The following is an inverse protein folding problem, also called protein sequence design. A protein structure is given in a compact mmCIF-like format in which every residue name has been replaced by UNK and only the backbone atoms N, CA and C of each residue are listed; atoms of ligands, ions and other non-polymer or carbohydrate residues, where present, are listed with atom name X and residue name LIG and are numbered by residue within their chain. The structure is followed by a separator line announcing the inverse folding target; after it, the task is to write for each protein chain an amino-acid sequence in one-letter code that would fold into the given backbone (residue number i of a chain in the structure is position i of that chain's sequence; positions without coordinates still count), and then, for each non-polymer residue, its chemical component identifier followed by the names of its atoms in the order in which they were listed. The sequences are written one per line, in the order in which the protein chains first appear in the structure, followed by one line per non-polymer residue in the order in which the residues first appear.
data_IF_181602349550
#
_entry.id   IF_181602349550
#
_cell.length_a   1.000
_cell.length_b   1.000
_cell.length_c   1.000
_cell.angle_alpha   90.00
_cell.angle_beta   90.00
_cell.angle_gamma   90.00
#
_symmetry.space_group_name_H-M   'P 1'
#
loop_
_entity.id
_entity.type
_entity.pdbx_description
1 polymer ?
#
# COMPACT_ATOMS: atom_id res chain seq x y z
N UNK A 1 -33.85 4.03 23.23
CA UNK A 1 -32.71 3.08 23.14
C UNK A 1 -31.84 3.60 22.15
N UNK A 2 -32.66 3.85 20.57
CA UNK A 2 -31.30 4.57 19.29
C UNK A 2 -31.28 5.38 19.73
N UNK A 3 -31.85 6.44 20.27
CA UNK A 3 -31.04 7.86 20.34
C UNK A 3 -29.63 8.00 21.19
N UNK A 4 -29.25 6.99 22.10
CA UNK A 4 -28.47 6.73 23.18
C UNK A 4 -27.48 6.50 22.30
N UNK A 5 -27.47 5.52 21.95
CA UNK A 5 -26.43 4.61 20.53
C UNK A 5 -25.86 6.09 19.64
N UNK A 6 -26.85 6.64 18.92
CA UNK A 6 -26.69 8.00 18.34
C UNK A 6 -25.86 8.71 18.57
N UNK A 7 -26.35 9.39 19.52
CA UNK A 7 -25.13 10.33 20.84
C UNK A 7 -23.88 9.50 21.62
N UNK A 8 -23.63 8.17 21.64
CA UNK A 8 -22.61 7.65 21.66
C UNK A 8 -21.46 8.28 20.83
N UNK A 9 -21.98 7.47 19.16
CA UNK A 9 -21.33 7.44 18.25
C UNK A 9 -20.66 9.35 17.65
N UNK A 10 -21.57 9.88 17.83
CA UNK A 10 -21.13 11.26 17.81
C UNK A 10 -20.08 11.77 18.77
N UNK A 11 -20.37 11.27 20.24
CA UNK A 11 -19.53 12.06 21.14
C UNK A 11 -18.11 11.19 20.98
N UNK A 12 -17.75 10.17 20.62
CA UNK A 12 -16.85 9.52 20.38
C UNK A 12 -16.03 9.92 19.50
N UNK A 13 -16.82 10.28 18.15
CA UNK A 13 -16.48 10.95 16.84
C UNK A 13 -15.74 12.13 16.80
N UNK A 14 -16.17 12.99 17.83
CA UNK A 14 -15.63 14.36 18.46
C UNK A 14 -14.68 14.40 19.56
N UNK A 15 -13.85 13.33 19.69
CA UNK A 15 -12.94 13.24 20.92
C UNK A 15 -11.89 12.35 20.71
N UNK A 16 -10.80 13.52 19.57
CA UNK A 16 -9.89 12.59 19.17
C UNK A 16 -9.10 11.65 20.26
N UNK A 17 -8.89 11.59 21.47
CA UNK A 17 -8.65 11.30 22.34
C UNK A 17 -9.48 9.31 22.49
N UNK A 18 -10.48 9.09 22.44
CA UNK A 18 -11.73 8.37 22.55
C UNK A 18 -11.62 7.61 21.18
N UNK A 19 -11.50 7.93 20.40
CA UNK A 19 -10.93 7.66 18.68
C UNK A 19 -9.99 6.88 18.78
N UNK A 20 -8.87 7.59 19.39
CA UNK A 20 -7.53 7.01 19.21
C UNK A 20 -7.70 5.72 19.95
N UNK A 21 -8.66 5.71 21.43
CA UNK A 21 -8.94 4.68 22.24
C UNK A 21 -9.21 3.38 21.87
N UNK A 22 -10.45 3.73 20.62
CA UNK A 22 -11.06 2.66 20.00
C UNK A 22 -10.17 2.27 19.09
N UNK A 23 -9.66 2.86 17.94
CA UNK A 23 -8.38 2.22 16.89
C UNK A 23 -7.46 1.15 17.80
N UNK A 24 -6.90 1.52 19.04
CA UNK A 24 -5.99 1.11 19.64
C UNK A 24 -7.06 -0.47 20.06
N UNK A 25 -8.04 -0.59 20.86
CA UNK A 25 -8.48 -1.57 21.29
C UNK A 25 -8.90 -2.79 20.07
N UNK A 26 -9.58 -2.08 18.92
CA UNK A 26 -10.02 -2.07 17.48
C UNK A 26 -8.46 -3.37 17.17
N UNK A 27 -7.39 -2.35 17.00
CA UNK A 27 -6.36 -3.02 16.92
C UNK A 27 -5.87 -4.69 17.36
N UNK A 28 -6.14 -4.15 18.51
CA UNK A 28 -5.41 -5.55 19.65
C UNK A 28 -7.00 -6.66 19.79
N UNK A 29 -7.97 -6.50 19.67
CA UNK A 29 -8.72 -7.42 18.79
C UNK A 29 -8.60 -8.03 17.23
N UNK A 30 -8.17 -7.39 17.16
CA UNK A 30 -7.91 -8.14 15.85
C UNK A 30 -6.90 -9.06 15.95
N UNK A 31 -5.20 -8.56 16.50
CA UNK A 31 -4.46 -9.01 16.53
C UNK A 31 -5.09 -10.67 17.67
N UNK A 32 -5.85 -10.59 18.85
CA UNK A 32 -6.23 -11.65 19.96
C UNK A 32 -6.90 -12.57 18.64
N UNK A 33 -7.60 -12.24 17.64
CA UNK A 33 -8.73 -13.09 16.70
C UNK A 33 -7.83 -13.56 15.53
N UNK A 34 -6.83 -13.53 15.80
CA UNK A 34 -6.15 -14.52 15.01
C UNK A 34 -5.70 -15.64 15.58
N UNK A 35 -5.46 -15.72 17.12
CA UNK A 35 -5.69 -16.97 17.74
C UNK A 35 -6.78 -17.12 18.28
N UNK A 36 -7.97 -16.75 18.39
CA UNK A 36 -9.12 -16.70 19.15
C UNK A 36 -10.34 -16.96 18.69
N UNK A 37 -11.25 -17.70 18.81
CA UNK A 37 -12.21 -17.52 18.19
C UNK A 37 -13.76 -16.35 18.83
N UNK A 38 -13.48 -15.86 19.90
CA UNK A 38 -13.71 -14.53 20.04
C UNK A 38 -12.82 -13.63 21.59
N UNK A 39 -12.79 -12.64 21.00
CA UNK A 39 -12.80 -11.26 21.83
C UNK A 39 -13.58 -10.29 22.84
N UNK A 40 -12.98 -9.61 23.84
CA UNK A 40 -14.03 -8.61 24.49
C UNK A 40 -13.35 -7.05 24.21
N UNK A 41 -14.02 -5.99 23.48
CA UNK A 41 -13.46 -4.63 23.25
C UNK A 41 -14.15 -4.43 24.74
N UNK A 42 -13.46 -4.22 25.50
CA UNK A 42 -13.74 -3.41 26.92
C UNK A 42 -13.09 -1.71 26.81
N UNK A 43 -13.82 -0.76 27.15
CA UNK A 43 -13.37 0.67 27.15
C UNK A 43 -14.23 1.36 28.23
N UNK A 44 -13.95 1.28 29.47
CA UNK A 44 -13.81 2.07 30.32
C UNK A 44 -13.97 3.70 30.03
N UNK A 45 -15.08 4.80 30.32
CA UNK A 45 -15.11 5.88 30.16
C UNK A 45 -14.23 6.59 29.05
N UNK A 46 -15.29 6.12 28.05
CA UNK A 46 -14.84 5.88 26.93
C UNK A 46 -15.34 7.48 26.03
N UNK A 47 -16.36 7.87 26.78
CA UNK A 47 -16.53 9.36 26.70
C UNK A 47 -17.43 9.89 28.06
N UNK A 48 -17.69 11.06 28.36
CA UNK A 48 -18.31 11.52 29.29
C UNK A 48 -19.88 12.74 28.63
N UNK A 49 -20.69 12.48 29.16
CA UNK A 49 -22.04 12.93 28.56
C UNK A 49 -22.70 13.66 29.60
N UNK A 50 -23.43 14.56 29.41
CA UNK A 50 -24.49 14.96 30.47
C UNK A 50 -24.91 14.27 31.93
N UNK A 51 -25.27 12.67 31.10
CA UNK A 51 -25.43 11.72 32.00
C UNK A 51 -24.30 11.19 32.28
N UNK A 52 -23.45 11.43 33.09
CA UNK A 52 -22.24 11.08 33.53
C UNK A 52 -21.33 10.28 31.99
N UNK A 53 -20.66 9.64 32.83
CA UNK A 53 -19.37 8.42 32.35
C UNK A 53 -20.17 7.09 31.04
N UNK A 54 -19.93 7.36 30.19
CA UNK A 54 -19.99 6.03 29.56
C UNK A 54 -19.14 5.24 29.23
N UNK A 55 -19.02 3.74 29.48
CA UNK A 55 -18.64 2.83 28.81
C UNK A 55 -19.17 1.75 27.23
N UNK A 56 -17.69 1.49 26.72
CA UNK A 56 -18.30 0.70 25.63
C UNK A 56 -18.22 -1.02 26.04
N UNK A 57 -18.24 -1.50 25.97
CA UNK A 57 -18.26 -3.21 26.01
C UNK A 57 -18.71 -3.60 25.10
N UNK A 58 -17.86 -4.63 23.66
CA UNK A 58 -18.63 -5.07 23.24
C UNK A 58 -17.75 -6.76 23.02
N UNK A 59 -18.55 -7.82 22.80
CA UNK A 59 -17.93 -9.12 22.16
C UNK A 59 -17.55 -8.74 20.75
N UNK A 60 -16.72 -9.74 20.30
CA UNK A 60 -16.58 -9.74 19.24
C UNK A 60 -16.17 -11.10 18.66
N UNK A 61 -16.71 -11.79 17.94
CA UNK A 61 -16.76 -13.40 17.26
C UNK A 61 -15.42 -13.19 15.55
N UNK A 62 -14.79 -14.06 15.63
CA UNK A 62 -13.83 -14.49 14.47
C UNK A 62 -14.56 -14.08 13.55
N UNK A 63 -15.78 -15.10 13.34
CA UNK A 63 -16.87 -15.32 12.39
C UNK A 63 -17.24 -13.55 12.05
N UNK A 64 -17.86 -12.84 12.95
CA UNK A 64 -17.89 -11.30 12.71
C UNK A 64 -16.70 -10.35 12.32
N UNK A 65 -15.82 -10.92 12.91
CA UNK A 65 -14.45 -9.91 12.18
C UNK A 65 -14.61 -10.32 10.74
N UNK A 66 -14.06 -11.89 10.29
CA UNK A 66 -13.97 -12.18 9.29
C UNK A 66 -14.97 -11.26 7.97
N UNK A 67 -16.36 -11.26 8.61
CA UNK A 67 -17.18 -11.11 7.28
C UNK A 67 -17.14 -9.62 7.59
N UNK A 68 -16.43 -8.28 8.74
CA UNK A 68 -16.26 -7.30 8.08
C UNK A 68 -15.05 -7.22 7.34
N UNK A 69 -13.72 -8.09 7.57
CA UNK A 69 -12.69 -7.80 6.58
C UNK A 69 -12.87 -8.28 5.14
N UNK A 70 -13.95 -8.99 4.94
CA UNK A 70 -14.10 -9.95 3.33
C UNK A 70 -13.84 -8.98 2.23
N UNK A 71 -14.48 -8.00 2.41
CA UNK A 71 -14.52 -7.27 0.73
C UNK A 71 -12.84 -6.36 1.35
N UNK A 72 -12.16 -5.79 2.23
CA UNK A 72 -10.59 -5.65 2.10
C UNK A 72 -9.62 -6.70 1.60
N UNK A 73 -9.94 -8.11 2.22
CA UNK A 73 -8.99 -9.33 1.84
C UNK A 73 -9.73 -9.47 0.30
N UNK A 74 -10.40 -9.55 -0.04
CA UNK A 74 -10.58 -9.88 -1.62
C UNK A 74 -10.21 -8.92 -2.80
N UNK A 75 -9.96 -7.35 -2.23
CA UNK A 75 -9.54 -6.49 -2.70
C UNK A 75 -8.28 -6.88 -2.45
N UNK A 76 -7.30 -7.54 -2.24
CA UNK A 76 -6.26 -7.90 -2.10
C UNK A 76 -5.29 -8.75 -2.93
N UNK A 77 -6.65 -9.56 -3.69
CA UNK A 77 -6.39 -10.62 -4.78
C UNK A 77 -5.98 -9.69 -6.41
N UNK A 78 -6.71 -8.49 -6.68
CA UNK A 78 -6.77 -7.88 -7.97
C UNK A 78 -5.15 -7.25 -7.77
N UNK A 79 -4.32 -6.57 -7.04
CA UNK A 79 -3.22 -6.25 -7.10
C UNK A 79 -1.94 -7.86 -7.67
N UNK A 80 -2.01 -8.75 -7.15
CA UNK A 80 -1.79 -10.25 -7.38
C UNK A 80 -2.18 -10.44 -8.79
N UNK A 81 -3.39 -10.30 -9.11
CA UNK A 81 -3.76 -10.87 -10.94
C UNK A 81 -3.06 -9.82 -11.39
N UNK A 82 -2.57 -8.87 -11.49
CA UNK A 82 -2.13 -7.62 -11.93
C UNK A 82 -1.01 -7.61 -12.12
N UNK A 83 -0.01 -8.01 -11.40
CA UNK A 83 1.38 -8.31 -11.11
C UNK A 83 1.84 -9.66 -11.64
N UNK A 84 1.00 -11.13 -11.50
CA UNK A 84 0.88 -11.92 -12.21
C UNK A 84 1.09 -11.70 -13.57
N UNK A 85 0.07 -10.67 -14.56
CA UNK A 85 -0.48 -10.59 -15.66
C UNK A 85 0.76 -9.85 -16.65
N UNK A 86 1.39 -8.97 -15.55
CA UNK A 86 2.64 -7.90 -16.03
C UNK A 86 3.75 -8.39 -16.44
N UNK A 87 4.04 -9.38 -15.51
CA UNK A 87 5.18 -10.72 -15.58
C UNK A 87 5.23 -11.86 -16.34
N UNK A 88 4.11 -11.91 -17.06
CA UNK A 88 3.47 -13.01 -18.58
C UNK A 88 3.55 -14.46 -17.49
N UNK A 89 3.33 -14.34 -16.31
CA UNK A 89 3.22 -15.74 -16.02
C UNK A 89 1.87 -16.13 -15.81
N UNK A 90 1.65 -17.47 -15.30
CA UNK A 90 0.49 -17.96 -14.55
C UNK A 90 0.94 -18.27 -13.20
N UNK A 91 -0.84 -18.42 -12.37
CA UNK A 91 -0.09 -19.11 -11.41
C UNK A 91 0.52 -20.47 -11.10
N UNK A 92 0.66 -21.04 -11.65
CA UNK A 92 1.71 -22.19 -11.89
C UNK A 92 3.12 -22.12 -12.00
N UNK A 93 3.43 -21.09 -12.27
CA UNK A 93 4.99 -20.72 -12.81
C UNK A 93 5.37 -20.08 -11.12
N UNK A 94 4.26 -19.62 -10.03
CA UNK A 94 5.22 -18.92 -8.98
C UNK A 94 5.43 -20.25 -8.57
N UNK A 95 6.82 -20.66 -7.96
CA UNK A 95 7.46 -21.17 -6.97
C UNK A 95 7.11 -21.61 -5.50
N UNK A 96 6.98 -20.00 -5.37
CA UNK A 96 6.94 -19.67 -3.54
C UNK A 96 6.15 -17.97 -3.24
N UNK A 97 5.28 -18.65 -2.57
CA UNK A 97 4.83 -17.60 -1.94
C UNK A 97 5.00 -16.79 -0.29
N UNK A 98 5.58 -15.57 -0.36
CA UNK A 98 5.91 -15.16 0.66
C UNK A 98 5.18 -14.43 1.27
N UNK A 99 4.39 -14.28 2.40
CA UNK A 99 4.14 -13.44 3.22
C UNK A 99 4.56 -12.39 4.18
N UNK A 100 4.30 -10.93 3.85
CA UNK A 100 4.94 -9.54 4.28
C UNK A 100 4.05 -9.30 4.95
N UNK A 101 4.57 -8.23 5.96
CA UNK A 101 3.75 -7.43 6.89
C UNK A 101 2.61 -7.80 8.30
N UNK A 102 2.47 -7.81 9.32
CA UNK A 102 1.54 -7.94 10.27
C UNK A 102 0.33 -8.44 9.84
N UNK A 103 -0.25 -7.37 8.70
CA UNK A 103 -1.67 -7.94 8.61
C UNK A 103 -1.57 -9.24 7.99
N UNK A 104 -0.84 -9.93 7.32
CA UNK A 104 -0.92 -11.55 6.62
C UNK A 104 -0.55 -12.40 8.22
N UNK A 105 -0.67 -11.74 8.94
CA UNK A 105 -1.13 -13.10 10.35
C UNK A 105 -2.53 -13.30 10.32
N UNK A 106 -3.93 -12.42 9.78
CA UNK A 106 -4.38 -12.97 9.64
C UNK A 106 -4.90 -14.06 8.81
N UNK A 107 -6.23 -14.90 9.72
CA UNK A 107 -6.40 -16.16 8.93
C UNK A 107 -6.87 -16.18 7.58
N UNK A 108 -7.83 -15.33 7.53
CA UNK A 108 -8.78 -15.03 5.93
C UNK A 108 -7.82 -14.28 5.12
N UNK A 109 -6.83 -14.00 5.30
CA UNK A 109 -5.56 -13.47 4.47
C UNK A 109 -4.74 -14.57 3.85
N UNK A 110 -4.12 -15.64 4.65
CA UNK A 110 -3.68 -16.69 4.60
C UNK A 110 -4.50 -17.72 3.70
N UNK A 111 -5.80 -18.00 4.07
CA UNK A 111 -6.76 -18.30 3.05
C UNK A 111 -6.92 -18.26 1.75
N UNK A 112 -7.23 -16.89 1.60
CA UNK A 112 -7.63 -16.44 0.60
C UNK A 112 -6.10 -16.34 -0.52
N UNK A 113 -5.00 -16.46 -0.13
CA UNK A 113 -3.90 -16.35 -0.72
C UNK A 113 -3.67 -17.96 -1.18
N UNK A 114 -3.65 -19.01 -0.43
CA UNK A 114 -4.08 -20.21 -0.32
C UNK A 114 -4.63 -20.45 -1.55
N UNK A 115 -5.96 -19.76 -1.73
CA UNK A 115 -7.08 -20.75 -2.62
C UNK A 115 -6.83 -19.74 -3.94
N UNK A 116 -6.19 -18.90 -3.63
CA UNK A 116 -5.89 -17.69 -5.14
C UNK A 116 -4.56 -18.74 -6.20
N UNK A 117 -3.54 -18.98 -5.46
CA UNK A 117 -2.42 -19.29 -5.90
C UNK A 117 -2.92 -21.26 -6.36
N UNK A 118 -3.39 -21.60 -5.12
CA UNK A 118 -3.45 -22.80 -4.59
C UNK A 118 -2.25 -23.71 -4.62
N UNK A 119 -1.48 -22.69 -3.28
CA UNK A 119 0.03 -23.24 -2.89
C UNK A 119 -0.33 -22.46 -1.41
N UNK A 120 0.06 -23.57 -0.50
CA UNK A 120 0.51 -22.54 1.04
C UNK A 120 1.48 -21.92 1.06
N UNK A 121 1.51 -20.32 1.54
CA UNK A 121 2.72 -19.62 2.07
C UNK A 121 3.42 -20.16 2.62
N UNK A 122 4.78 -19.50 2.51
CA UNK A 122 5.95 -20.42 3.16
C UNK A 122 5.85 -19.35 4.37
N UNK A 123 6.45 -20.56 5.05
CA UNK A 123 6.68 -20.25 6.74
C UNK A 123 7.91 -19.66 6.72
N UNK A 124 8.91 -19.39 6.35
CA UNK A 124 10.24 -19.49 6.64
C UNK A 124 11.07 -18.34 6.90
N UNK A 125 9.80 -17.38 6.65
CA UNK A 125 10.46 -16.06 6.66
C UNK A 125 9.54 -15.53 8.62
N UNK A 126 9.58 -14.74 9.28
CA UNK A 126 9.26 -13.40 10.19
C UNK A 126 8.49 -12.65 8.82
N UNK A 127 6.97 -12.31 9.06
CA UNK A 127 6.33 -11.22 8.16
C UNK A 127 6.55 -10.04 9.11
N UNK A 128 7.59 -9.62 9.90
CA UNK A 128 7.17 -8.33 10.93
C UNK A 128 8.48 -7.64 10.42
N UNK A 129 9.76 -8.91 10.32
CA UNK A 129 11.19 -8.79 10.15
C UNK A 129 11.91 -8.49 8.95
N UNK A 130 11.04 -9.63 7.93
CA UNK A 130 11.64 -9.80 6.36
C UNK A 130 12.12 -8.12 6.24
N UNK A 131 11.10 -7.12 6.00
CA UNK A 131 11.69 -5.81 5.28
C UNK A 131 13.13 -5.36 6.24
N UNK A 132 13.20 -5.64 7.55
CA UNK A 132 13.78 -4.70 8.07
C UNK A 132 15.41 -5.31 7.64
N UNK A 133 15.31 -7.00 7.62
CA UNK A 133 16.59 -8.01 7.00
C UNK A 133 16.66 -7.71 5.37
N UNK A 134 15.71 -7.83 5.00
CA UNK A 134 15.81 -7.07 3.44
C UNK A 134 16.81 -6.09 3.06
N UNK A 135 16.86 -4.62 3.96
CA UNK A 135 17.29 -3.60 4.04
C UNK A 135 18.40 -3.24 4.35
N UNK A 136 18.67 -4.39 5.54
CA UNK A 136 20.12 -4.42 5.91
C UNK A 136 21.08 -5.13 4.77
N UNK A 137 20.42 -6.52 4.00
CA UNK A 137 21.22 -7.05 3.56
C UNK A 137 21.22 -6.03 1.94
N UNK A 138 20.17 -5.37 1.59
CA UNK A 138 20.36 -4.14 0.26
C UNK A 138 21.60 -3.08 1.32
N UNK A 139 21.59 -2.48 2.57
CA UNK A 139 22.86 -1.66 2.91
C UNK A 139 24.08 -2.47 2.29
N UNK A 140 24.50 -3.09 3.08
CA UNK A 140 25.45 -4.42 2.71
C UNK A 140 26.14 -4.84 1.47
N UNK A 141 24.97 -4.63 0.35
CA UNK A 141 25.06 -4.67 -1.75
C UNK A 141 26.11 -3.33 -1.63
N UNK A 142 25.56 -2.42 -0.75
CA UNK A 142 25.71 -0.75 -1.43
C UNK A 142 27.04 -0.84 -0.54
N UNK A 143 27.81 -1.00 0.20
CA UNK A 143 29.00 -1.49 0.71
C UNK A 143 29.89 -2.20 0.47
N UNK A 144 29.53 -3.05 -0.73
CA UNK A 144 30.52 -3.74 -1.21
C UNK A 144 30.49 -5.27 -0.42
N UNK A 145 30.25 -5.25 0.94
CA UNK A 145 29.92 -6.43 2.16
C UNK A 145 29.61 -7.36 1.55
N UNK A 146 28.03 -7.37 1.39
CA UNK A 146 27.83 -8.52 0.41
C UNK A 146 27.53 -8.74 -1.22
N UNK A 147 28.14 -10.22 -1.71
CA UNK A 147 28.56 -9.76 -3.13
C UNK A 147 27.43 -10.57 -3.86
N UNK A 148 27.14 -11.59 -3.09
CA UNK A 148 26.09 -12.85 -3.27
C UNK A 148 24.87 -13.11 -3.87
N UNK A 149 24.44 -11.54 -3.92
CA UNK A 149 22.83 -11.10 -3.70
C UNK A 149 22.79 -9.66 -4.82
N UNK A 150 22.07 -10.13 -5.34
CA UNK A 150 21.61 -9.01 -6.77
C UNK A 150 20.04 -8.82 -6.73
N UNK A 151 19.60 -7.49 -6.14
CA UNK A 151 18.50 -7.12 -6.85
C UNK A 151 18.37 -6.03 -7.65
N UNK A 152 17.85 -6.61 -8.31
CA UNK A 152 17.44 -5.49 -9.39
C UNK A 152 15.80 -5.19 -9.44
N UNK A 153 15.60 -3.89 -9.52
CA UNK A 153 14.59 -2.99 -9.07
C UNK A 153 13.89 -2.75 -10.30
N UNK A 154 12.56 -2.89 -10.74
CA UNK A 154 11.72 -1.79 -11.95
C UNK A 154 11.35 -0.47 -11.89
N UNK A 155 10.95 0.48 -12.32
CA UNK A 155 10.24 1.70 -12.49
C UNK A 155 8.47 1.00 -11.94
N UNK A 156 7.51 1.52 -10.81
CA UNK A 156 6.46 0.34 -11.26
C UNK A 156 5.12 1.16 -12.27
N UNK A 157 5.77 2.70 -12.57
CA UNK A 157 5.21 3.45 -13.40
C UNK A 157 5.63 4.04 -14.24
N UNK A 158 5.36 4.18 -15.57
CA UNK A 158 6.18 5.02 -17.03
C UNK A 158 6.51 6.48 -16.01
N UNK A 159 7.59 7.05 -16.05
CA UNK A 159 8.04 8.65 -15.99
C UNK A 159 8.32 9.03 -17.71
N UNK A 160 7.65 10.43 -17.53
CA UNK A 160 8.06 11.02 -18.78
C UNK A 160 7.41 12.61 -18.67
N UNK A 161 7.82 13.28 -19.53
CA UNK A 161 7.11 14.67 -19.60
C UNK A 161 5.82 15.37 -20.27
N UNK A 162 5.45 16.36 -19.91
CA UNK A 162 4.69 17.41 -20.51
C UNK A 162 5.04 17.52 -22.08
N UNK A 163 4.17 17.62 -23.14
CA UNK A 163 4.77 18.18 -24.52
C UNK A 163 3.82 18.44 -24.98
N UNK A 164 4.10 19.31 -26.46
CA UNK A 164 2.60 20.02 -26.65
C UNK A 164 1.23 19.62 -26.62
N UNK A 165 0.22 19.95 -26.22
CA UNK A 165 -1.18 19.96 -26.20
C UNK A 165 -1.66 19.10 -24.90
N UNK A 166 -0.83 18.99 -23.50
CA UNK A 166 -0.65 18.38 -22.51
C UNK A 166 -0.79 16.96 -22.32
N UNK A 167 0.47 16.19 -23.30
CA UNK A 167 0.50 15.05 -23.87
C UNK A 167 1.41 14.60 -23.16
N UNK A 168 1.49 13.27 -22.60
CA UNK A 168 2.44 12.82 -21.27
C UNK A 168 3.33 11.90 -22.70
N UNK A 169 4.27 12.42 -22.66
CA UNK A 169 5.46 11.66 -23.39
C UNK A 169 6.54 10.74 -22.70
N UNK A 170 6.28 9.38 -22.68
CA UNK A 170 7.01 8.68 -21.67
C UNK A 170 8.33 8.87 -22.13
N UNK A 171 9.48 8.79 -21.26
CA UNK A 171 10.80 8.32 -21.98
C UNK A 171 11.04 7.24 -20.89
N UNK A 172 10.81 6.92 -20.03
CA UNK A 172 11.18 5.59 -19.18
C UNK A 172 10.16 4.65 -19.38
N UNK A 173 9.78 3.74 -19.55
CA UNK A 173 8.32 2.55 -19.44
C UNK A 173 8.13 2.17 -18.50
N UNK A 174 7.15 1.63 -17.90
CA UNK A 174 6.85 1.09 -16.40
C UNK A 174 7.73 -0.29 -16.69
N UNK A 175 8.01 -0.89 -15.79
CA UNK A 175 8.51 -2.17 -15.27
C UNK A 175 9.96 -2.16 -16.05
N UNK A 176 10.55 -0.76 -16.28
CA UNK A 176 11.85 -0.63 -16.46
C UNK A 176 12.94 -1.13 -15.54
N UNK A 177 13.66 -2.10 -15.46
CA UNK A 177 14.88 -2.07 -14.60
C UNK A 177 16.02 -0.90 -14.39
N UNK A 178 15.77 -0.41 -13.07
CA UNK A 178 16.84 0.19 -12.49
C UNK A 178 17.77 0.03 -11.96
N UNK A 179 19.58 0.67 -11.94
CA UNK A 179 19.01 2.04 -13.08
C UNK A 179 18.60 2.12 -13.90
N UNK A 180 18.42 3.24 -14.81
CA UNK A 180 18.23 3.50 -15.95
C UNK A 180 18.62 4.67 -16.58
N UNK A 181 19.04 5.57 -17.39
CA UNK A 181 18.80 6.31 -18.20
C UNK A 181 18.59 6.55 -19.31
N UNK A 182 17.84 7.69 -19.77
CA UNK A 182 16.97 7.60 -21.13
C UNK A 182 16.98 9.11 -21.56
N UNK A 183 17.88 9.71 -22.85
CA UNK A 183 17.65 11.25 -23.56
C UNK A 183 16.61 10.61 -24.58
N UNK A 184 15.98 11.92 -24.99
CA UNK A 184 15.52 12.48 -26.19
C UNK A 184 15.60 13.38 -26.46
N UNK A 185 15.43 13.51 -28.12
CA UNK A 185 15.67 15.28 -28.57
C UNK A 185 14.58 15.73 -29.00
N UNK A 186 14.22 16.91 -28.30
CA UNK A 186 13.20 17.77 -28.46
C UNK A 186 13.30 18.58 -29.28
N UNK A 187 12.48 19.39 -29.87
CA UNK A 187 12.51 20.98 -30.79
C UNK A 187 11.73 21.78 -29.74
N UNK A 188 12.07 23.13 -30.06
CA UNK A 188 11.23 24.31 -29.18
C UNK A 188 9.71 24.47 -30.02
N UNK A 189 9.17 24.91 -29.13
CA UNK A 189 7.82 25.43 -30.01
C UNK A 189 8.19 26.44 -30.65
N UNK A 190 8.99 27.40 -30.67
CA UNK A 190 8.88 28.72 -31.58
C UNK A 190 10.33 29.21 -31.52
N UNK A 191 10.54 29.71 -32.44
CA UNK A 191 12.23 30.03 -32.76
C UNK A 191 12.98 31.15 -32.09
N UNK A 192 13.46 30.69 -31.64
CA UNK A 192 14.33 31.94 -31.02
C UNK A 192 13.93 32.20 -29.24
N UNK A 193 13.03 30.55 -29.29
CA UNK A 193 12.89 30.60 -27.22
C UNK A 193 13.78 30.21 -26.39
N UNK A 194 13.54 31.03 -25.66
CA UNK A 194 15.49 31.10 -24.68
C UNK A 194 14.90 30.35 -23.48
N UNK A 195 14.14 29.67 -23.34
CA UNK A 195 13.60 28.85 -22.38
C UNK A 195 12.60 28.02 -22.26
N UNK A 196 12.70 27.27 -22.19
CA UNK A 196 11.16 25.30 -21.74
C UNK A 196 11.13 25.29 -20.01
N UNK A 197 9.89 25.46 -19.86
CA UNK A 197 9.25 24.56 -18.36
C UNK A 197 9.56 23.19 -18.79
N UNK A 198 10.44 22.41 -18.27
CA UNK A 198 10.19 20.96 -18.39
C UNK A 198 9.12 20.48 -16.66
N UNK A 199 8.43 19.65 -17.40
CA UNK A 199 7.28 19.42 -16.08
C UNK A 199 7.30 17.52 -16.20
N UNK A 200 7.92 16.77 -15.30
CA UNK A 200 7.99 15.49 -15.09
C UNK A 200 6.56 14.93 -14.55
N UNK A 201 5.38 13.88 -15.06
CA UNK A 201 5.00 13.35 -13.97
C UNK A 201 5.35 11.64 -14.63
N UNK A 202 4.59 10.89 -13.54
CA UNK A 202 4.67 9.78 -13.42
C UNK A 202 3.15 9.00 -13.43
N UNK A 203 3.14 8.31 -14.05
CA UNK A 203 1.74 7.11 -14.44
C UNK A 203 1.43 6.75 -16.07
N UNK A 204 0.49 6.28 -16.50
CA UNK A 204 0.28 5.40 -17.89
C UNK A 204 -0.74 6.36 -18.07
N UNK A 205 -1.96 7.24 -18.17
CA UNK A 205 -2.58 8.07 -19.00
C UNK A 205 -1.71 9.20 -19.85
N UNK A 206 -2.22 9.07 -20.94
CA UNK A 206 -1.65 9.69 -22.05
C UNK A 206 -2.41 11.17 -22.22
N UNK A 207 -2.96 11.84 -21.25
CA UNK A 207 -2.97 12.94 -20.83
C UNK A 207 -1.96 13.78 -19.69
N UNK A 208 -1.59 14.50 -19.92
CA UNK A 208 -0.12 14.77 -18.79
C UNK A 208 -1.00 15.07 -17.28
N UNK A 209 -1.85 16.00 -17.50
CA UNK A 209 -2.75 16.72 -15.94
C UNK A 209 -3.57 15.54 -15.54
N UNK A 210 -3.59 13.80 -15.87
CA UNK A 210 -4.04 12.80 -15.46
C UNK A 210 -3.05 11.75 -14.72
N UNK A 211 -1.89 12.43 -14.78
CA UNK A 211 -0.44 11.85 -14.09
C UNK A 211 -0.27 12.73 -12.85
N UNK A 212 0.26 11.80 -12.03
CA UNK A 212 1.45 12.44 -10.92
C UNK A 212 2.25 13.05 -11.32
N UNK A 213 2.15 14.57 -11.36
CA UNK A 213 3.79 15.45 -11.59
C UNK A 213 4.98 15.32 -9.92
N UNK A 214 5.52 15.40 -10.66
CA UNK A 214 7.23 14.49 -9.43
C UNK A 214 7.93 15.80 -9.60
N UNK A 215 8.34 16.95 -10.60
CA UNK A 215 8.98 17.93 -10.45
C UNK A 215 8.46 18.88 -11.97
N UNK A 216 8.99 20.31 -11.68
CA UNK A 216 9.46 21.02 -12.48
C UNK A 216 10.58 21.40 -12.66
N UNK A 217 11.18 21.75 -13.51
CA UNK A 217 12.60 22.57 -13.72
C UNK A 217 12.68 23.36 -15.40
N UNK A 218 13.24 24.80 -15.38
CA UNK A 218 13.09 25.33 -16.43
C UNK A 218 14.74 25.04 -17.08
N UNK A 219 14.94 24.73 -18.13
CA UNK A 219 15.86 24.84 -19.25
C UNK A 219 15.93 26.02 -19.42
N UNK A 220 17.02 27.01 -19.02
CA UNK A 220 17.67 27.95 -20.10
C UNK A 220 18.77 28.06 -21.03
N UNK A 221 18.81 29.04 -21.54
CA UNK A 221 20.00 29.09 -22.76
C UNK A 221 20.16 28.24 -23.61
N UNK A 222 18.97 27.82 -24.01
CA UNK A 222 18.75 26.96 -25.73
C UNK A 222 18.39 27.91 -27.30
#
# INVERSE_FOLDING_TARGET
PKSSRRQRQMCIRDSPMSLQRLKEAAEKAKIELSSSTQTEINLPYVTATDSGPKHLVRSLTKAKFDQLIDDLVKRTIEPCKKAIKAAGLSKGDIDEIILVGGSTRIPAVQEAVEKFFGKKPSKGVNPDEVVAVGAAIQGGVFTGDVKDVLLLDVTPLSLGIETMGNVMTKLIEANTTIPTKKSQVFSTAADNQPAVDIRIAQGERPMYPDNKEIGRFQLADI
#
